data_IF_010775830996
#
_entry.id   IF_010775830996
#
_cell.length_a   1.000
_cell.length_b   1.000
_cell.length_c   1.000
_cell.angle_alpha   90.00
_cell.angle_beta   90.00
_cell.angle_gamma   90.00
#
_symmetry.space_group_name_H-M   'P 1'
#
loop_
_entity.id
_entity.type
_entity.pdbx_description
1 polymer ?
#
# COMPACT_ATOMS: atom_id res chain seq x y z
N UNK A 1 0.90 26.05 -1.30
CA UNK A 1 1.99 25.23 -1.49
C UNK A 1 3.35 25.09 -2.26
N UNK A 2 2.40 25.58 -3.77
CA UNK A 2 3.33 25.61 -5.21
C UNK A 2 4.63 26.79 -4.46
N UNK A 3 3.71 28.18 -4.12
CA UNK A 3 5.16 29.22 -4.01
C UNK A 3 6.06 28.74 -3.02
N UNK A 4 6.02 28.34 -2.04
CA UNK A 4 6.91 27.37 -1.36
C UNK A 4 7.86 26.61 -1.47
N UNK A 5 6.99 25.99 -2.67
CA UNK A 5 7.84 24.94 -3.32
C UNK A 5 9.14 25.74 -4.28
N UNK A 6 8.44 26.56 -5.12
CA UNK A 6 9.36 27.60 -6.02
C UNK A 6 10.32 28.54 -4.95
N UNK A 7 9.59 28.44 -4.17
CA UNK A 7 11.01 29.41 -2.89
C UNK A 7 11.81 28.21 -2.78
N UNK A 8 11.94 26.86 -2.35
CA UNK A 8 12.76 26.23 -2.18
C UNK A 8 13.68 25.66 -3.15
N UNK A 9 12.97 25.99 -4.44
CA UNK A 9 14.07 25.68 -5.69
C UNK A 9 14.69 26.92 -5.91
N UNK A 10 14.80 27.64 -5.76
CA UNK A 10 15.48 28.79 -5.64
C UNK A 10 16.31 28.98 -4.84
N UNK A 11 15.79 28.77 -3.47
CA UNK A 11 17.00 28.95 -2.00
C UNK A 11 18.29 27.37 -1.97
N UNK A 12 17.26 26.04 -2.31
CA UNK A 12 18.37 24.95 -2.24
C UNK A 12 19.09 24.98 -3.11
N UNK A 13 19.26 25.53 -4.18
CA UNK A 13 19.47 24.84 -5.80
C UNK A 13 19.10 23.15 -6.34
N UNK A 14 19.34 22.98 -7.81
CA UNK A 14 18.95 21.80 -8.05
C UNK A 14 19.49 20.47 -7.50
N UNK A 15 20.26 20.52 -6.37
CA UNK A 15 21.08 19.36 -6.07
C UNK A 15 20.15 18.69 -5.34
N UNK A 16 19.90 19.10 -4.38
CA UNK A 16 18.97 18.94 -3.02
C UNK A 16 17.79 18.90 -3.44
N UNK A 17 16.88 19.23 -4.50
CA UNK A 17 15.79 19.02 -4.70
C UNK A 17 15.77 17.90 -5.49
N UNK A 18 16.43 17.10 -6.12
CA UNK A 18 17.08 15.94 -6.99
C UNK A 18 16.81 15.25 -6.15
N UNK A 19 17.61 15.15 -5.25
CA UNK A 19 17.57 14.30 -3.58
C UNK A 19 16.34 14.25 -2.94
N UNK A 20 15.62 14.84 -2.78
CA UNK A 20 14.11 15.31 -2.31
C UNK A 20 13.29 14.66 -2.90
N UNK A 21 13.00 14.16 -4.15
CA UNK A 21 11.70 13.39 -5.18
C UNK A 21 13.06 12.55 -5.68
N UNK A 22 13.83 12.25 -4.86
CA UNK A 22 14.81 10.77 -5.38
C UNK A 22 13.84 10.22 -4.18
N UNK A 23 14.27 10.54 -2.76
CA UNK A 23 13.76 9.86 -1.58
C UNK A 23 12.52 10.19 -1.46
N UNK A 24 11.96 10.64 -1.91
CA UNK A 24 10.35 10.51 -1.96
C UNK A 24 9.71 9.27 -2.79
N UNK A 25 10.28 9.19 -4.16
CA UNK A 25 9.99 8.28 -4.90
C UNK A 25 10.56 6.88 -4.05
N UNK A 26 11.29 6.88 -3.92
CA UNK A 26 11.87 5.49 -2.45
C UNK A 26 10.95 5.09 -1.53
N UNK A 27 10.41 6.02 -1.01
CA UNK A 27 9.77 5.90 0.00
C UNK A 27 8.15 5.64 -0.42
N UNK A 28 7.65 6.17 -1.43
CA UNK A 28 6.14 5.87 -2.30
C UNK A 28 6.61 4.47 -2.20
N UNK A 29 7.67 4.24 -3.02
CA UNK A 29 7.78 2.50 -3.80
C UNK A 29 7.48 1.49 -2.91
N UNK A 30 8.34 2.21 -1.66
CA UNK A 30 8.54 1.20 0.04
C UNK A 30 6.89 0.71 0.29
N UNK A 31 6.31 2.06 0.45
CA UNK A 31 5.02 2.25 0.68
C UNK A 31 4.29 1.77 0.16
N UNK A 32 4.37 1.66 -1.48
CA UNK A 32 4.05 0.66 -2.56
C UNK A 32 3.83 -0.96 -2.54
N UNK A 33 4.96 -1.44 -1.78
CA UNK A 33 5.33 -2.86 -2.16
C UNK A 33 4.39 -3.49 -0.64
N UNK A 34 4.83 -2.88 0.11
CA UNK A 34 3.84 -3.39 1.47
C UNK A 34 2.69 -3.59 1.43
N UNK A 35 1.83 -2.23 0.67
CA UNK A 35 0.18 -3.07 0.68
C UNK A 35 -0.05 -3.33 -1.11
N UNK A 36 0.92 -3.56 -1.40
CA UNK A 36 0.53 -4.63 -2.44
C UNK A 36 0.07 -5.97 -2.14
N UNK A 37 1.16 -6.66 -1.19
CA UNK A 37 0.89 -7.84 -0.78
C UNK A 37 -0.04 -8.02 -0.16
N UNK A 38 -0.62 -6.87 0.92
CA UNK A 38 -2.30 -6.87 1.43
C UNK A 38 -3.12 -7.19 0.12
N UNK A 39 -3.32 -6.02 -0.71
CA UNK A 39 -4.27 -6.20 -1.73
C UNK A 39 -4.29 -7.46 -2.69
N UNK A 40 -3.45 -7.76 -3.04
CA UNK A 40 -3.01 -9.34 -3.71
C UNK A 40 -3.11 -10.25 -3.02
N UNK A 41 -3.67 -10.44 -1.86
CA UNK A 41 -3.91 -11.70 -0.93
C UNK A 41 -4.50 -12.55 -1.25
N UNK A 42 -6.07 -11.94 -1.67
CA UNK A 42 -6.98 -12.58 -1.99
C UNK A 42 -7.03 -13.24 -3.16
N UNK A 43 -6.47 -12.74 -3.77
CA UNK A 43 -6.85 -13.37 -5.29
C UNK A 43 -5.61 -14.51 -5.58
N UNK A 44 -4.27 -13.91 -5.11
CA UNK A 44 -3.59 -15.18 -4.88
C UNK A 44 -4.12 -16.47 -3.90
N UNK A 45 -4.55 -16.54 -2.90
CA UNK A 45 -5.10 -17.28 -2.57
C UNK A 45 -6.20 -18.31 -3.00
N UNK A 46 -7.31 -17.46 -3.55
CA UNK A 46 -7.69 -18.44 -4.74
C UNK A 46 -7.36 -18.89 -5.65
N UNK A 47 -6.04 -18.23 -6.03
CA UNK A 47 -5.37 -19.19 -7.21
C UNK A 47 -4.37 -20.46 -6.68
N UNK A 48 -3.91 -20.27 -5.31
CA UNK A 48 -3.10 -21.55 -4.71
C UNK A 48 -3.72 -22.04 -3.81
N UNK A 49 -5.39 -22.08 -3.28
CA UNK A 49 -6.13 -22.65 -2.62
C UNK A 49 -5.49 -22.67 -1.19
N UNK A 50 -5.57 -21.30 -0.55
CA UNK A 50 -4.92 -21.63 0.75
C UNK A 50 -5.64 -20.30 1.79
N UNK A 51 -5.68 -20.74 2.91
CA UNK A 51 -6.58 -20.35 4.05
C UNK A 51 -7.81 -20.94 4.28
N UNK A 52 -8.45 -20.03 4.85
CA UNK A 52 -10.20 -20.43 5.14
C UNK A 52 -10.88 -20.03 4.38
N UNK A 53 -12.48 -21.33 3.78
CA UNK A 53 -12.94 -20.63 2.97
C UNK A 53 -14.08 -20.26 3.58
N UNK A 54 -14.45 -19.39 3.04
CA UNK A 54 -15.66 -18.61 3.31
C UNK A 54 -16.74 -18.09 2.52
N UNK A 55 -17.72 -17.38 2.87
CA UNK A 55 -18.93 -17.12 1.86
C UNK A 55 -18.68 -15.33 1.54
N UNK A 56 -17.64 -15.33 0.79
CA UNK A 56 -17.44 -14.11 -0.06
C UNK A 56 -18.93 -13.26 -1.22
N UNK A 57 -18.50 -12.02 -0.91
CA UNK A 57 -19.60 -11.28 -2.05
C UNK A 57 -18.64 -11.05 -3.12
N UNK A 58 -19.27 -11.25 -4.36
CA UNK A 58 -18.61 -10.84 -5.39
C UNK A 58 -18.83 -9.39 -5.79
N UNK A 59 -18.13 -9.05 -6.42
CA UNK A 59 -17.09 -7.57 -6.48
C UNK A 59 -18.53 -6.62 -7.02
N UNK A 60 -19.33 -6.42 -5.89
CA UNK A 60 -20.54 -5.54 -6.61
C UNK A 60 -20.22 -4.12 -5.55
N UNK A 61 -20.43 -3.13 -5.94
CA UNK A 61 -19.97 -1.89 -5.69
C UNK A 61 -21.09 -1.50 -4.12
N UNK A 62 -21.94 -2.60 -3.87
CA UNK A 62 -22.58 -2.30 -3.12
C UNK A 62 -21.99 -2.81 -1.67
N UNK A 63 -22.07 -2.06 -0.70
CA UNK A 63 -21.92 -2.94 0.54
C UNK A 63 -22.58 -3.27 1.45
N UNK A 64 -23.85 -3.29 1.29
CA UNK A 64 -25.11 -3.76 1.44
C UNK A 64 -25.05 -5.56 1.67
N UNK A 65 -24.32 -5.73 0.64
CA UNK A 65 -24.01 -7.50 0.17
C UNK A 65 -22.91 -8.06 0.77
N UNK A 66 -21.58 -6.71 0.93
CA UNK A 66 -20.62 -7.90 1.49
C UNK A 66 -21.32 -8.49 3.06
N UNK A 67 -21.54 -7.93 3.71
CA UNK A 67 -22.08 -8.19 5.13
C UNK A 67 -23.33 -9.06 5.05
N UNK A 68 -24.34 -9.16 3.99
CA UNK A 68 -24.95 -10.58 3.76
C UNK A 68 -24.59 -11.49 3.38
N UNK A 69 -23.34 -11.35 2.96
CA UNK A 69 -22.70 -12.67 2.77
C UNK A 69 -21.94 -12.94 3.71
N UNK A 70 -21.10 -12.33 4.51
CA UNK A 70 -20.25 -12.64 5.70
C UNK A 70 -21.21 -13.50 6.75
N UNK A 71 -22.11 -13.06 6.84
CA UNK A 71 -22.94 -13.44 8.38
C UNK A 71 -23.97 -14.55 8.36
N UNK A 72 -24.02 -15.65 8.97
CA UNK A 72 -24.52 -16.80 8.93
C UNK A 72 -26.61 -16.40 8.63
N UNK A 73 -26.98 -17.61 7.97
CA UNK A 73 -28.41 -17.12 7.80
C UNK A 73 -29.25 -17.73 8.82
N UNK A 74 -28.60 -18.63 9.71
CA UNK A 74 -29.04 -18.87 11.11
C UNK A 74 -28.77 -17.94 11.83
N UNK A 75 -27.23 -17.87 12.64
CA UNK A 75 -26.90 -16.75 13.09
C UNK A 75 -26.57 -15.57 12.69
N UNK A 76 -27.17 -14.55 13.20
CA UNK A 76 -26.30 -13.08 12.20
C UNK A 76 -25.22 -12.76 13.00
N UNK A 77 -24.85 -13.36 13.97
CA UNK A 77 -23.67 -12.57 14.59
C UNK A 77 -22.26 -13.54 14.24
N UNK A 78 -22.41 -14.82 13.71
CA UNK A 78 -21.47 -16.01 13.46
C UNK A 78 -21.39 -15.61 11.54
N UNK A 79 -20.06 -16.47 11.30
CA UNK A 79 -19.84 -16.83 9.55
C UNK A 79 -20.45 -17.56 9.07
N UNK A 80 -20.42 -17.40 8.19
CA UNK A 80 -21.21 -17.91 7.20
C UNK A 80 -20.09 -19.30 6.90
N UNK A 81 -19.99 -20.86 7.60
CA UNK A 81 -19.34 -21.60 7.92
C UNK A 81 -19.54 -22.84 6.20
N UNK A 82 -20.90 -22.69 6.25
CA UNK A 82 -21.95 -23.71 5.43
C UNK A 82 -21.53 -23.80 3.95
N UNK A 83 -21.29 -24.20 2.97
CA UNK A 83 -20.88 -23.88 1.26
C UNK A 83 -22.47 -24.01 0.83
N UNK A 84 -23.30 -24.75 1.15
CA UNK A 84 -25.03 -24.89 0.60
C UNK A 84 -25.21 -23.45 1.08
N UNK A 85 -25.33 -23.37 2.28
CA UNK A 85 -25.90 -21.89 2.83
C UNK A 85 -25.99 -20.97 1.63
N UNK A 86 -24.55 -20.57 1.50
CA UNK A 86 -23.58 -19.63 0.97
C UNK A 86 -24.12 -19.47 -0.75
N UNK A 87 -24.21 -20.73 -1.01
CA UNK A 87 -24.83 -20.86 -2.47
C UNK A 87 -26.39 -20.29 -2.80
N UNK A 88 -27.34 -21.21 -1.45
CA UNK A 88 -28.66 -20.33 -1.57
C UNK A 88 -29.05 -18.88 -1.09
N UNK A 89 -27.56 -18.11 -1.06
CA UNK A 89 -28.18 -16.60 -0.83
C UNK A 89 -28.34 -16.05 -2.13
N UNK A 90 -29.71 -15.42 -2.23
CA UNK A 90 -29.68 -14.48 -3.59
C UNK A 90 -30.49 -13.56 -2.91
N UNK A 91 -30.48 -12.47 -4.25
CA UNK A 91 -31.57 -10.78 -3.36
C UNK A 91 -32.08 -10.98 -4.17
N UNK A 92 -33.35 -10.77 -3.45
CA UNK A 92 -35.05 -10.73 -4.19
C UNK A 92 -34.80 -9.73 -5.55
N UNK A 93 -34.19 -8.61 -6.17
CA UNK A 93 -34.20 -8.35 -7.37
C UNK A 93 -32.93 -8.52 -7.97
N UNK A 94 -32.01 -9.88 -7.52
CA UNK A 94 -31.27 -10.53 -8.71
C UNK A 94 -31.32 -12.17 -9.03
N UNK A 95 -31.36 -12.59 -10.18
CA UNK A 95 -31.16 -13.69 -10.58
C UNK A 95 -30.11 -14.50 -10.27
N UNK A 96 -28.56 -13.74 -9.91
CA UNK A 96 -27.62 -14.62 -9.92
C UNK A 96 -27.36 -14.02 -8.11
N UNK A 97 -26.56 -15.49 -8.11
CA UNK A 97 -25.48 -15.34 -6.69
C UNK A 97 -24.58 -14.57 -6.64
N UNK A 98 -24.88 -13.56 -5.18
CA UNK A 98 -24.30 -12.45 -5.08
C UNK A 98 -22.83 -12.71 -4.44
N UNK A 99 -23.24 -14.15 -3.60
CA UNK A 99 -22.21 -14.56 -3.03
C UNK A 99 -21.00 -15.84 -3.54
N UNK A 100 -20.33 -15.96 -3.08
CA UNK A 100 -19.30 -16.85 -3.76
C UNK A 100 -18.40 -17.49 -2.52
N UNK A 101 -18.55 -19.01 -2.42
CA UNK A 101 -17.44 -20.20 -1.72
C UNK A 101 -16.62 -19.85 -2.22
N UNK A 102 -15.28 -19.07 -1.76
CA UNK A 102 -13.46 -19.24 -2.31
C UNK A 102 -13.01 -18.73 -0.66
N UNK A 103 -11.84 -18.76 -1.13
CA UNK A 103 -10.64 -19.09 -0.23
C UNK A 103 -10.52 -17.58 -0.07
N UNK A 104 -10.64 -17.21 1.53
CA UNK A 104 -10.73 -15.57 1.67
C UNK A 104 -8.84 -15.12 1.82
N UNK A 105 -7.66 -15.82 2.15
CA UNK A 105 -6.41 -15.84 1.83
C UNK A 105 -6.02 -15.16 3.41
N UNK A 106 -7.07 -15.53 4.07
CA UNK A 106 -6.75 -15.08 5.52
C UNK A 106 -5.67 -16.58 6.43
N UNK A 107 -4.60 -16.27 6.89
CA UNK A 107 -3.84 -17.14 7.85
C UNK A 107 -4.34 -16.95 9.10
N UNK A 108 -4.65 -17.50 9.80
CA UNK A 108 -5.38 -17.23 11.07
C UNK A 108 -5.05 -16.66 11.85
N UNK A 109 -5.85 -15.30 10.53
CA UNK A 109 -5.58 -13.72 11.57
C UNK A 109 -6.69 -13.31 12.18
N UNK A 110 -7.34 -13.71 12.59
CA UNK A 110 -8.48 -13.47 13.63
C UNK A 110 -8.20 -13.26 15.08
N UNK A 111 -7.65 -14.26 15.20
CA UNK A 111 -6.85 -14.10 16.55
C UNK A 111 -5.04 -13.82 17.23
N UNK A 112 -4.67 -12.82 16.14
CA UNK A 112 -3.19 -12.20 16.58
C UNK A 112 -3.36 -10.99 16.00
N UNK A 113 -3.33 -10.48 17.21
CA UNK A 113 -3.08 -8.48 17.32
C UNK A 113 -1.71 -8.70 16.47
N UNK A 114 -0.66 -8.96 15.49
CA UNK A 114 0.32 -8.48 14.80
C UNK A 114 0.07 -7.42 13.90
N UNK A 115 -0.54 -6.99 13.61
CA UNK A 115 -0.80 -5.62 12.66
C UNK A 115 -0.33 -4.45 12.86
N UNK A 116 0.10 -4.54 14.15
CA UNK A 116 0.69 -3.23 14.87
C UNK A 116 2.17 -3.08 14.86
N UNK A 117 2.75 -3.87 14.81
CA UNK A 117 4.21 -4.02 15.10
C UNK A 117 4.81 -3.91 13.67
N UNK A 118 4.07 -4.00 12.38
CA UNK A 118 4.65 -3.61 11.46
C UNK A 118 4.82 -1.88 11.23
N UNK A 119 3.89 -0.87 12.11
CA UNK A 119 3.91 0.37 12.02
C UNK A 119 5.69 1.18 12.62
N UNK A 120 6.87 0.76 12.36
CA UNK A 120 8.03 1.14 13.42
C UNK A 120 8.80 1.06 12.06
N UNK A 121 8.89 0.69 10.88
CA UNK A 121 9.93 0.57 9.59
C UNK A 121 10.00 2.50 9.16
N UNK A 122 9.31 2.90 9.49
CA UNK A 122 9.07 4.07 8.77
C UNK A 122 10.69 5.31 9.07
N UNK A 123 11.16 5.01 10.14
CA UNK A 123 12.24 5.85 11.46
C UNK A 123 13.25 5.98 10.53
N UNK A 124 13.89 5.03 9.70
CA UNK A 124 15.77 5.47 9.31
C UNK A 124 15.88 6.22 8.19
N UNK A 125 14.23 6.73 7.18
CA UNK A 125 15.01 7.25 5.94
C UNK A 125 14.72 8.75 6.33
N UNK A 126 13.76 9.33 6.96
CA UNK A 126 13.47 10.71 7.79
C UNK A 126 14.59 11.49 8.52
N UNK A 127 15.95 10.42 8.87
CA UNK A 127 16.77 11.14 9.12
C UNK A 127 17.55 11.56 8.04
N UNK A 128 17.69 11.30 6.92
CA UNK A 128 18.46 11.15 5.80
C UNK A 128 17.87 12.83 4.87
N UNK A 129 16.98 12.64 5.02
CA UNK A 129 15.94 14.24 4.43
C UNK A 129 16.21 15.30 5.46
N UNK A 130 16.06 14.76 6.74
CA UNK A 130 16.47 15.96 7.77
C UNK A 130 18.32 16.73 8.11
N UNK A 131 18.88 15.33 7.42
CA UNK A 131 20.40 15.69 7.53
C UNK A 131 21.26 16.57 6.46
N UNK A 132 20.37 16.61 4.97
CA UNK A 132 20.32 17.24 4.20
C UNK A 132 20.29 18.67 3.94
N UNK A 133 18.96 19.10 4.73
CA UNK A 133 18.82 20.41 5.00
C UNK A 133 18.81 21.09 6.64
N UNK A 134 20.14 21.72 6.47
CA UNK A 134 20.37 22.58 7.54
C UNK A 134 19.70 22.91 8.33
N UNK A 135 19.69 22.86 9.91
CA UNK A 135 18.84 23.33 10.87
C UNK A 135 18.09 24.76 10.58
N UNK A 136 19.72 25.47 9.57
CA UNK A 136 19.00 27.37 9.95
C UNK A 136 17.88 27.55 8.40
N UNK A 137 17.66 26.29 8.23
CA UNK A 137 16.99 26.79 6.72
C UNK A 137 15.13 26.32 7.14
N UNK A 138 14.35 27.76 6.92
CA UNK A 138 13.53 27.26 7.18
C UNK A 138 11.95 26.51 6.70
N UNK A 139 12.58 26.29 5.54
CA UNK A 139 12.26 25.11 4.47
C UNK A 139 12.30 23.36 5.28
N UNK A 140 12.98 22.61 6.08
CA UNK A 140 12.94 21.91 6.00
C UNK A 140 11.91 21.02 6.81
N UNK A 141 10.59 22.19 7.37
CA UNK A 141 9.23 21.73 7.35
C UNK A 141 8.52 21.04 6.35
N UNK A 142 8.48 21.99 4.84
CA UNK A 142 7.97 21.91 3.38
C UNK A 142 9.06 20.55 3.32
N UNK A 143 9.89 20.24 3.20
CA UNK A 143 10.76 19.51 2.68
C UNK A 143 9.99 17.74 3.45
N UNK A 144 10.15 18.07 4.79
CA UNK A 144 9.47 16.74 5.33
C UNK A 144 8.25 16.63 4.89
N UNK A 145 7.37 17.65 4.29
CA UNK A 145 5.80 17.82 4.45
C UNK A 145 5.55 16.82 2.62
N UNK A 146 6.52 17.60 2.05
CA UNK A 146 6.90 16.89 0.44
C UNK A 146 7.50 15.48 0.97
N UNK A 147 8.15 14.79 1.28
CA UNK A 147 8.54 13.49 1.71
C UNK A 147 7.53 13.21 2.09
N UNK A 148 6.79 12.98 3.31
CA UNK A 148 5.26 12.24 3.52
C UNK A 148 4.14 12.31 2.99
N UNK A 149 4.16 13.04 1.60
CA UNK A 149 3.26 12.57 0.89
C UNK A 149 3.79 11.20 -0.11
N UNK A 150 4.54 11.09 -0.55
CA UNK A 150 5.36 9.62 -0.57
C UNK A 150 4.25 8.50 -0.15
N UNK A 151 3.93 8.81 1.14
CA UNK A 151 2.73 7.96 1.79
C UNK A 151 1.91 8.01 1.40
N UNK A 152 0.43 8.63 1.17
CA UNK A 152 -0.44 8.77 0.98
C UNK A 152 -0.32 8.52 -0.80
N UNK A 153 0.24 8.83 -1.69
CA UNK A 153 0.97 8.32 -2.70
C UNK A 153 0.61 6.99 -3.16
N UNK A 154 1.75 6.36 -2.06
CA UNK A 154 1.93 4.74 -2.07
C UNK A 154 0.58 3.91 -1.74
N UNK A 155 -0.51 4.35 -0.70
CA UNK A 155 -1.26 3.81 -0.33
C UNK A 155 -2.18 3.81 -1.42
N UNK A 156 -2.55 4.89 -2.13
CA UNK A 156 -3.70 5.32 -3.30
C UNK A 156 -3.46 4.44 -4.43
N UNK A 157 -1.86 4.26 -4.93
CA UNK A 157 -1.39 3.47 -5.70
C UNK A 157 -1.39 1.83 -5.82
N UNK A 158 -1.15 1.51 -4.56
CA UNK A 158 -1.19 -0.16 -4.09
C UNK A 158 -2.41 -0.42 -4.84
N UNK A 159 -3.92 0.20 -3.89
CA UNK A 159 -5.22 0.07 -4.05
C UNK A 159 -5.30 0.16 -5.69
N UNK A 160 -5.34 0.93 -6.37
CA UNK A 160 -5.25 1.21 -8.01
C UNK A 160 -4.50 0.03 -8.76
N UNK A 161 -3.13 -0.33 -8.36
CA UNK A 161 -2.55 -1.27 -9.60
C UNK A 161 -2.84 -2.56 -8.65
N UNK A 162 -3.19 -2.98 -7.39
CA UNK A 162 -3.66 -4.52 -7.06
C UNK A 162 -5.07 -4.59 -7.50
N UNK A 163 -5.92 -3.90 -7.68
CA UNK A 163 -7.79 -4.40 -8.30
C UNK A 163 -7.37 -3.88 -9.66
N UNK A 164 -6.76 -3.62 -10.15
CA UNK A 164 -6.99 -3.04 -11.55
C UNK A 164 -5.95 -4.21 -12.71
N UNK A 165 -4.75 -4.37 -11.93
CA UNK A 165 -3.75 -5.25 -12.30
C UNK A 165 -4.32 -6.50 -12.66
N UNK A 166 -4.64 -7.39 -11.21
CA UNK A 166 -5.39 -8.35 -10.70
C UNK A 166 -6.51 -8.80 -11.67
N UNK A 167 -7.47 -7.57 -12.40
CA UNK A 167 -8.70 -7.93 -13.28
C UNK A 167 -8.74 -7.65 -14.87
N UNK A 168 -7.00 -7.37 -14.61
CA UNK A 168 -6.83 -7.65 -16.42
C UNK A 168 -6.65 -8.35 -16.65
N UNK A 169 -6.08 -9.92 -15.90
CA UNK A 169 -5.71 -10.98 -15.88
C UNK A 169 -4.49 -11.02 -17.46
N UNK A 170 -3.34 -10.64 -17.61
CA UNK A 170 -2.37 -10.26 -18.38
C UNK A 170 -1.66 -11.82 -18.23
N UNK A 171 -2.45 -12.63 -19.39
CA UNK A 171 -1.97 -14.05 -19.57
C UNK A 171 -2.38 -15.11 -18.84
N UNK A 172 -3.50 -14.93 -18.01
CA UNK A 172 -3.62 -16.15 -17.00
C UNK A 172 -2.89 -16.12 -15.41
N UNK A 173 -2.02 -14.77 -15.22
CA UNK A 173 -1.24 -14.91 -14.30
C UNK A 173 -1.55 -13.58 -13.49
N UNK A 174 -2.64 -13.16 -13.61
CA UNK A 174 -3.80 -11.73 -12.81
C UNK A 174 -2.43 -11.20 -12.00
N UNK A 175 -2.14 -11.97 -10.89
CA UNK A 175 -1.08 -10.95 -9.73
C UNK A 175 -0.57 -11.13 -9.40
N UNK A 176 0.76 -11.74 -10.47
CA UNK A 176 1.53 -12.16 -10.36
C UNK A 176 2.49 -11.17 -10.93
N UNK A 177 2.21 -10.24 -12.02
CA UNK A 177 2.67 -9.32 -12.75
C UNK A 177 2.51 -8.03 -11.80
N UNK A 178 1.56 -7.94 -10.89
CA UNK A 178 1.35 -7.07 -10.04
C UNK A 178 2.75 -6.76 -9.57
N UNK A 179 3.32 -7.88 -8.58
CA UNK A 179 4.86 -7.66 -8.60
C UNK A 179 6.08 -7.09 -8.97
N UNK A 180 5.86 -8.01 -10.23
CA UNK A 180 7.12 -7.53 -11.65
C UNK A 180 7.13 -5.91 -11.53
N UNK A 181 5.45 -5.55 -12.06
CA UNK A 181 5.22 -3.74 -12.09
C UNK A 181 6.02 -2.71 -11.07
N UNK A 182 5.45 -3.37 -9.38
CA UNK A 182 5.98 -2.63 -8.61
C UNK A 182 7.31 -2.90 -8.57
N UNK A 183 8.32 -3.74 -8.50
CA UNK A 183 9.02 -4.48 -8.47
C UNK A 183 10.57 -3.94 -9.11
N UNK A 184 10.09 -3.30 -10.72
CA UNK A 184 10.69 -2.90 -11.55
C UNK A 184 11.30 -1.21 -11.09
N UNK A 185 10.44 -0.61 -10.77
CA UNK A 185 10.71 0.59 -10.30
C UNK A 185 11.23 0.83 -9.36
N UNK A 186 11.07 0.15 -8.23
CA UNK A 186 12.22 0.29 -6.84
C UNK A 186 13.30 -0.39 -7.54
N UNK A 187 13.80 -1.63 -8.12
CA UNK A 187 14.82 -1.41 -8.38
C UNK A 187 15.98 -0.02 -9.42
N UNK A 188 15.44 0.48 -10.20
CA UNK A 188 15.56 1.65 -11.22
C UNK A 188 15.85 2.89 -10.14
N UNK A 189 15.11 3.12 -9.15
CA UNK A 189 15.36 3.81 -7.96
C UNK A 189 16.18 3.63 -6.80
N UNK A 190 16.20 2.29 -6.58
CA UNK A 190 17.48 1.57 -5.60
C UNK A 190 18.78 1.90 -6.27
N UNK A 191 19.26 1.33 -7.24
CA UNK A 191 20.18 1.73 -8.72
C UNK A 191 20.26 3.23 -8.34
N UNK A 192 19.60 4.41 -8.65
CA UNK A 192 19.88 5.73 -9.15
C UNK A 192 20.54 5.75 -7.23
N UNK A 193 20.00 5.15 -6.65
CA UNK A 193 19.97 6.02 -5.14
C UNK A 193 21.89 5.70 -4.52
N UNK A 194 22.26 4.46 -5.09
CA UNK A 194 23.30 3.45 -5.01
C UNK A 194 24.31 4.69 -5.77
N UNK A 195 24.20 5.31 -7.20
CA UNK A 195 24.80 5.73 -7.74
C UNK A 195 24.95 7.19 -7.74
N UNK A 196 23.95 8.21 -7.16
CA UNK A 196 23.66 9.06 -7.62
C UNK A 196 24.00 10.20 -6.11
N UNK A 197 23.33 9.02 -5.18
CA UNK A 197 23.30 10.03 -3.81
C UNK A 197 24.64 9.77 -3.49
N UNK A 198 25.15 10.84 -2.68
CA UNK A 198 26.22 10.85 -2.25
C UNK A 198 26.28 11.80 -1.15
N UNK A 199 26.61 11.03 0.05
CA UNK A 199 26.15 11.23 1.93
C UNK A 199 26.78 12.42 2.10
N UNK A 200 25.96 13.24 2.29
CA UNK A 200 26.57 14.58 3.25
C UNK A 200 27.19 14.42 4.28
N UNK A 201 28.29 14.83 4.15
CA UNK A 201 29.30 15.06 5.47
C UNK A 201 28.25 14.99 6.63
N UNK A 202 28.49 14.37 7.62
CA UNK A 202 28.13 14.96 9.20
C UNK A 202 28.76 15.85 9.78
N UNK A 203 28.20 17.04 9.49
CA UNK A 203 28.94 18.54 9.90
C UNK A 203 28.27 18.59 10.77
N UNK A 204 28.42 18.65 12.38
CA UNK A 204 28.21 19.47 13.25
C UNK A 204 26.62 20.08 13.72
N UNK A 205 26.08 18.95 14.41
CA UNK A 205 24.80 19.83 14.72
C UNK A 205 25.51 20.51 15.72
N UNK A 206 24.51 21.99 15.60
CA UNK A 206 24.91 23.51 16.01
C UNK A 206 24.47 23.30 16.96
N UNK A 207 24.57 23.59 18.51
CA UNK A 207 23.83 23.27 19.68
C UNK A 207 22.82 24.34 19.71
N UNK A 208 21.29 23.51 20.40
CA UNK A 208 20.41 24.58 20.09
C UNK A 208 20.36 25.39 21.42
N UNK A 209 20.82 26.88 21.31
CA UNK A 209 20.36 27.86 22.32
C UNK A 209 19.16 28.01 22.10
#
# INVERSE_FOLDING_TARGET
MALRFLAMHKEAGPYPMYVLLLLLAAYLLNQLDRYILAVTSQPMAQSIKFGDKGCLALNTSYTKYTEFCVKSLVDKEQTERNETWCRHKKTDNLTFSVCRWDYDGTVIARDRPWGVHACNILVPFSHKVTNLYNPCTSLRGTALGVYNWGIYLGYSMSYAFGNYITKADIGGKGWRWVFWIAAIPGFVVGALIVFTLKEPVKGEQAPMQ
#
